data_IF_982658717005
#
_entry.id   IF_982658717005
#
_cell.length_a   1.000
_cell.length_b   1.000
_cell.length_c   1.000
_cell.angle_alpha   90.00
_cell.angle_beta   90.00
_cell.angle_gamma   90.00
#
_symmetry.space_group_name_H-M   'P 1'
#
loop_
_entity.id
_entity.type
_entity.pdbx_description
1 polymer ?
#
# COMPACT_ATOMS: atom_id res chain seq x y z
N UNK A 1 24.55 -31.25 -8.33
CA UNK A 1 24.16 -30.85 -6.99
C UNK A 1 24.49 -29.33 -6.56
N UNK A 2 23.90 -28.55 -6.85
CA UNK A 2 24.14 -26.72 -6.56
C UNK A 2 23.56 -26.63 -5.18
N UNK A 3 24.77 -26.10 -3.93
CA UNK A 3 24.44 -26.16 -2.78
C UNK A 3 23.33 -25.20 -2.86
N UNK A 4 22.41 -25.11 -2.23
CA UNK A 4 21.41 -23.91 -1.13
C UNK A 4 22.45 -23.11 -0.86
N UNK A 5 22.24 -21.94 -1.12
CA UNK A 5 23.45 -20.90 -0.40
C UNK A 5 22.98 -20.37 1.17
N UNK A 6 23.95 -21.21 2.18
CA UNK A 6 23.68 -21.39 3.49
C UNK A 6 23.22 -20.45 4.19
N UNK A 7 22.54 -19.14 4.43
CA UNK A 7 22.39 -18.46 4.80
C UNK A 7 22.26 -17.20 4.27
N UNK A 8 21.94 -16.09 5.49
CA UNK A 8 21.72 -14.55 5.30
C UNK A 8 22.56 -13.78 4.88
N UNK A 9 24.21 -14.19 5.15
CA UNK A 9 25.04 -13.42 4.37
C UNK A 9 25.52 -13.78 3.54
N UNK A 10 25.84 -15.03 3.04
CA UNK A 10 26.02 -15.43 1.59
C UNK A 10 25.22 -15.25 0.68
N UNK A 11 23.52 -15.50 1.26
CA UNK A 11 22.92 -14.75 0.43
C UNK A 11 22.58 -13.64 0.09
N UNK A 12 22.95 -12.76 0.43
CA UNK A 12 23.38 -11.02 0.33
C UNK A 12 24.37 -10.77 -0.76
N UNK A 13 25.36 -11.79 -0.20
CA UNK A 13 27.00 -11.90 -0.89
C UNK A 13 26.82 -12.01 -2.67
N UNK A 14 25.89 -13.29 -2.89
CA UNK A 14 25.66 -13.62 -3.80
C UNK A 14 24.61 -12.82 -4.64
N UNK A 15 23.49 -12.14 -4.15
CA UNK A 15 22.76 -10.96 -4.45
C UNK A 15 23.38 -9.81 -5.25
N UNK A 16 24.31 -9.24 -4.64
CA UNK A 16 25.00 -7.87 -5.04
C UNK A 16 25.54 -8.65 -6.16
N UNK A 17 26.84 -9.44 -5.77
CA UNK A 17 27.74 -9.62 -7.28
C UNK A 17 26.63 -10.46 -8.59
N UNK A 18 25.86 -10.86 -8.19
CA UNK A 18 25.15 -11.48 -9.47
C UNK A 18 24.12 -10.18 -10.36
N UNK A 19 23.73 -9.29 -9.51
CA UNK A 19 23.11 -8.05 -9.57
C UNK A 19 23.99 -7.22 -10.65
N UNK A 20 25.08 -6.72 -9.95
CA UNK A 20 25.87 -6.02 -10.07
C UNK A 20 26.49 -6.72 -11.83
N UNK A 21 26.71 -8.15 -11.51
CA UNK A 21 27.54 -8.44 -12.91
C UNK A 21 26.62 -8.36 -14.31
N UNK A 22 24.96 -8.88 -13.88
CA UNK A 22 24.00 -8.71 -14.39
C UNK A 22 24.09 -7.29 -15.11
N UNK A 23 23.83 -6.48 -14.14
CA UNK A 23 24.01 -4.76 -14.87
C UNK A 23 25.19 -4.68 -15.37
N UNK A 24 26.33 -4.67 -15.41
CA UNK A 24 27.67 -4.35 -16.16
C UNK A 24 27.71 -5.34 -17.55
N UNK A 25 27.55 -6.94 -17.51
CA UNK A 25 27.54 -7.51 -18.58
C UNK A 25 26.49 -7.76 -19.63
N UNK A 26 24.84 -6.96 -19.58
CA UNK A 26 23.73 -7.69 -20.19
C UNK A 26 23.21 -6.27 -21.15
N UNK A 27 23.00 -6.50 -22.10
CA UNK A 27 22.57 -5.71 -22.98
C UNK A 27 21.13 -5.37 -22.98
N UNK A 28 20.26 -5.99 -21.96
CA UNK A 28 19.11 -5.75 -21.76
C UNK A 28 19.11 -4.02 -20.57
N UNK A 29 20.40 -3.60 -20.26
CA UNK A 29 20.55 -3.06 -18.98
C UNK A 29 21.29 -1.26 -19.83
N UNK A 30 21.56 -2.44 -20.94
CA UNK A 30 22.12 -1.32 -21.61
C UNK A 30 21.15 -0.24 -22.46
N UNK A 31 20.27 0.46 -22.16
CA UNK A 31 19.10 1.37 -23.25
C UNK A 31 20.09 2.70 -23.56
N UNK A 32 19.24 2.59 -25.21
CA UNK A 32 20.13 3.92 -25.95
C UNK A 32 20.11 5.33 -25.27
N UNK A 33 18.93 5.07 -24.13
CA UNK A 33 19.03 6.59 -23.26
C UNK A 33 19.20 7.06 -22.06
N UNK A 34 19.47 5.33 -21.50
CA UNK A 34 19.63 5.65 -19.58
C UNK A 34 20.23 4.46 -19.77
N UNK A 35 21.72 4.37 -19.17
CA UNK A 35 22.33 2.87 -18.63
C UNK A 35 21.97 2.64 -17.64
N UNK A 36 21.44 1.62 -16.75
CA UNK A 36 21.28 1.26 -15.82
C UNK A 36 22.15 1.12 -14.67
N UNK A 37 22.48 1.55 -13.71
CA UNK A 37 23.61 1.60 -12.69
C UNK A 37 23.58 0.71 -11.56
N UNK A 38 24.24 0.24 -10.85
CA UNK A 38 24.25 -0.34 -9.92
C UNK A 38 24.14 -0.18 -8.48
N UNK A 39 23.61 0.25 -7.65
CA UNK A 39 23.26 1.07 -6.33
C UNK A 39 23.49 -0.13 -5.18
N UNK A 40 24.11 0.24 -4.26
CA UNK A 40 24.26 -1.08 -3.15
C UNK A 40 23.75 -0.48 -2.26
N UNK A 41 23.16 0.85 -1.66
CA UNK A 41 22.08 0.76 -0.48
C UNK A 41 21.35 0.72 -1.21
N UNK A 42 20.51 1.04 -2.37
CA UNK A 42 18.67 0.33 -2.87
C UNK A 42 18.64 -1.05 -2.86
N UNK A 43 19.98 -2.20 -3.69
CA UNK A 43 20.13 -3.54 -3.73
C UNK A 43 20.03 -3.70 -2.08
N UNK A 44 20.69 -3.28 -1.04
CA UNK A 44 20.66 -4.02 0.07
C UNK A 44 18.90 -3.68 0.64
N UNK A 45 18.37 -2.38 0.55
CA UNK A 45 17.10 -2.01 1.20
C UNK A 45 16.20 -3.29 0.65
N UNK A 46 16.03 -3.56 -1.12
CA UNK A 46 15.51 -4.44 -1.57
C UNK A 46 15.44 -5.92 -1.09
N UNK A 47 16.69 -6.44 -0.75
CA UNK A 47 17.18 -7.55 -0.38
C UNK A 47 17.06 -7.93 1.15
N UNK A 48 17.00 -6.99 2.06
CA UNK A 48 16.98 -6.44 3.51
C UNK A 48 15.45 -6.79 3.81
N UNK A 49 14.50 -6.13 2.70
CA UNK A 49 12.57 -6.15 2.65
C UNK A 49 12.33 -6.75 2.77
N UNK A 50 12.77 -7.86 1.66
CA UNK A 50 12.26 -9.16 0.84
C UNK A 50 12.56 -10.56 2.07
N UNK A 51 14.09 -10.89 2.59
CA UNK A 51 14.49 -11.36 3.39
C UNK A 51 13.54 -11.27 4.82
N UNK A 52 13.50 -9.68 5.23
CA UNK A 52 12.39 -9.80 6.62
C UNK A 52 11.07 -10.42 6.21
N UNK A 53 10.39 -9.96 5.01
CA UNK A 53 8.89 -10.33 4.62
C UNK A 53 9.03 -11.89 4.44
N UNK A 54 10.21 -12.35 4.22
CA UNK A 54 9.64 -14.09 4.02
C UNK A 54 10.14 -14.55 5.38
N UNK A 55 10.59 -14.36 6.29
CA UNK A 55 11.10 -14.61 7.77
C UNK A 55 9.86 -14.13 8.29
N UNK A 56 9.22 -12.84 8.61
CA UNK A 56 8.16 -12.63 8.90
C UNK A 56 6.76 -13.46 8.53
N UNK A 57 7.20 -14.38 7.32
CA UNK A 57 5.87 -15.13 6.48
C UNK A 57 5.40 -16.38 7.37
N UNK A 58 4.44 -16.66 7.95
CA UNK A 58 3.70 -17.65 8.83
C UNK A 58 3.52 -19.14 8.00
N UNK A 59 3.02 -18.35 6.66
CA UNK A 59 2.95 -19.48 5.70
C UNK A 59 4.21 -19.90 5.08
N UNK A 60 4.42 -21.46 4.60
CA UNK A 60 5.30 -21.82 4.41
C UNK A 60 5.38 -21.50 2.26
N UNK A 61 4.19 -21.53 2.17
CA UNK A 61 4.00 -21.27 0.56
C UNK A 61 4.50 -20.09 0.36
N UNK A 62 5.00 -18.86 1.21
CA UNK A 62 5.46 -17.69 0.87
C UNK A 62 6.99 -17.31 0.61
N UNK A 63 7.45 -18.98 0.84
CA UNK A 63 8.82 -19.18 0.60
C UNK A 63 9.26 -20.00 -0.38
N UNK A 64 8.23 -20.71 -1.05
CA UNK A 64 8.22 -21.74 -2.25
C UNK A 64 7.29 -21.33 -3.40
N UNK A 65 6.23 -20.50 -3.33
CA UNK A 65 5.13 -19.54 -4.21
C UNK A 65 5.89 -18.09 -4.19
N UNK A 66 6.30 -17.57 -5.54
CA UNK A 66 6.47 -16.39 -5.51
C UNK A 66 5.59 -15.27 -5.60
N UNK A 67 4.00 -16.12 -6.64
CA UNK A 67 3.16 -15.00 -6.67
C UNK A 67 2.34 -15.04 -5.23
N UNK A 68 2.21 -16.04 -4.45
CA UNK A 68 1.89 -16.38 -2.91
C UNK A 68 2.45 -15.56 -2.21
N UNK A 69 3.93 -15.30 -2.34
CA UNK A 69 4.87 -14.12 -1.55
C UNK A 69 4.80 -12.67 -1.81
N UNK A 70 4.27 -12.29 -3.12
CA UNK A 70 3.66 -11.28 -3.83
C UNK A 70 2.28 -10.53 -3.46
N UNK A 71 1.26 -11.34 -3.42
CA UNK A 71 0.03 -11.16 -3.14
C UNK A 71 -0.09 -10.97 -1.32
N UNK A 72 0.89 -11.48 -0.44
CA UNK A 72 0.98 -11.38 0.98
C UNK A 72 1.78 -10.05 1.29
N UNK A 73 2.43 -9.58 0.21
CA UNK A 73 3.36 -8.88 0.42
C UNK A 73 3.58 -7.28 -1.06
N UNK A 74 2.46 -7.10 -0.89
CA UNK A 74 2.07 -6.29 -1.94
C UNK A 74 2.95 -5.32 -1.75
N UNK A 75 3.35 -4.18 -0.63
CA UNK A 75 4.59 -3.25 -0.67
C UNK A 75 5.69 -3.43 -1.64
N UNK A 76 5.95 -4.76 -1.72
CA UNK A 76 7.56 -5.05 -2.46
C UNK A 76 7.13 -4.30 -3.80
N UNK A 77 6.10 -4.53 -4.65
CA UNK A 77 5.50 -3.88 -5.34
C UNK A 77 6.17 -2.48 -5.91
N UNK A 78 5.76 -1.43 -4.58
CA UNK A 78 5.96 -0.47 -4.89
C UNK A 78 7.31 0.40 -4.50
N UNK A 79 8.18 0.70 -6.46
CA UNK A 79 9.18 0.88 -6.26
C UNK A 79 9.81 2.37 -5.71
N UNK A 80 8.77 3.01 -4.97
CA UNK A 80 9.35 4.17 -3.87
C UNK A 80 9.09 3.92 -2.51
N UNK A 81 8.71 2.89 -2.29
CA UNK A 81 9.06 2.17 -0.84
C UNK A 81 9.83 2.47 0.16
N UNK A 82 11.67 2.81 -0.66
CA UNK A 82 12.75 3.27 0.36
C UNK A 82 12.33 4.46 0.94
N UNK A 83 11.64 5.73 0.14
CA UNK A 83 11.39 6.82 0.48
C UNK A 83 11.04 6.98 1.97
N UNK A 84 10.16 5.77 2.50
CA UNK A 84 9.51 5.67 4.01
C UNK A 84 10.18 5.71 4.84
N UNK A 85 11.82 5.10 4.39
CA UNK A 85 13.02 5.17 5.13
C UNK A 85 14.28 5.96 5.52
N UNK A 86 14.39 6.64 3.99
CA UNK A 86 15.03 7.64 3.15
C UNK A 86 14.86 8.75 2.96
N UNK A 87 15.67 10.10 3.22
CA UNK A 87 15.23 11.11 2.24
C UNK A 87 15.53 10.77 0.84
N UNK A 88 15.37 11.52 -0.10
CA UNK A 88 15.77 11.47 -1.51
C UNK A 88 17.28 12.48 -1.39
N UNK A 89 17.75 12.80 -0.71
CA UNK A 89 18.93 13.74 -0.85
C UNK A 89 20.25 12.59 -0.11
N UNK A 90 19.83 11.27 1.28
CA UNK A 90 20.57 10.17 1.77
C UNK A 90 20.14 9.32 0.61
N UNK A 91 19.46 8.81 0.12
CA UNK A 91 19.09 7.33 -0.95
C UNK A 91 19.46 8.18 -2.24
N UNK A 92 19.42 8.89 -3.04
CA UNK A 92 18.87 9.36 -4.28
C UNK A 92 20.30 10.52 -4.91
N UNK A 93 20.90 11.53 -3.70
CA UNK A 93 21.88 12.39 -4.28
C UNK A 93 22.96 12.06 -3.59
N UNK A 94 23.27 11.55 -2.24
CA UNK A 94 24.47 11.49 -1.77
C UNK A 94 25.50 9.55 -2.54
N UNK A 95 26.53 10.60 -3.48
CA UNK A 95 27.45 8.97 -3.76
C UNK A 95 27.55 7.84 -3.37
N UNK A 96 27.82 8.14 -1.72
CA UNK A 96 28.47 6.54 -1.10
C UNK A 96 27.22 5.74 -1.06
N UNK A 97 25.79 6.37 -0.61
CA UNK A 97 24.87 5.93 -1.09
C UNK A 97 25.20 4.59 -2.10
N UNK A 98 25.46 5.37 -3.60
CA UNK A 98 25.88 4.09 -4.72
C UNK A 98 27.09 3.22 -4.48
N UNK A 99 27.56 3.77 -3.73
CA UNK A 99 29.43 2.77 -3.57
C UNK A 99 29.32 1.82 -2.10
N UNK A 100 28.45 1.94 -1.24
CA UNK A 100 28.38 1.43 0.14
C UNK A 100 26.89 1.51 0.52
N UNK A 101 26.99 0.84 1.61
CA UNK A 101 25.38 0.54 2.40
C UNK A 101 25.37 1.90 3.32
N UNK A 102 24.34 2.81 3.21
CA UNK A 102 24.27 3.77 4.38
C UNK A 102 23.16 3.38 4.62
N UNK A 103 22.94 3.95 6.22
CA UNK A 103 21.43 3.81 6.90
C UNK A 103 20.28 4.28 6.54
N UNK A 104 19.50 4.04 6.90
CA UNK A 104 18.20 5.15 6.59
C UNK A 104 18.64 6.40 7.70
N UNK A 105 17.50 7.33 6.98
CA UNK A 105 17.59 8.60 8.21
C UNK A 105 16.28 9.14 8.22
N UNK A 106 15.02 8.60 7.60
CA UNK A 106 13.76 8.83 8.71
C UNK A 106 13.32 7.46 9.78
N UNK A 107 13.52 6.26 8.96
CA UNK A 107 13.05 5.04 10.09
C UNK A 107 13.91 4.17 10.05
N UNK A 108 14.36 3.02 11.20
CA UNK A 108 14.90 2.55 11.12
C UNK A 108 14.55 1.26 10.24
N UNK A 109 15.23 0.09 9.65
CA UNK A 109 14.87 -0.70 8.67
C UNK A 109 14.13 -1.71 9.66
N UNK A 110 13.06 -2.95 9.62
CA UNK A 110 12.24 -3.68 10.07
C UNK A 110 13.40 -4.68 10.57
N UNK A 111 13.38 -5.27 11.99
CA UNK A 111 14.59 -6.40 12.22
C UNK A 111 13.70 -7.39 12.59
N UNK A 112 14.19 -8.65 12.98
CA UNK A 112 13.97 -10.05 13.11
C UNK A 112 13.73 -10.21 14.71
N UNK A 113 14.84 -9.51 15.18
CA UNK A 113 15.39 -9.11 16.94
C UNK A 113 13.99 -8.72 17.61
N UNK A 114 13.32 -9.00 18.13
CA UNK A 114 12.48 -8.44 19.64
C UNK A 114 13.81 -8.38 20.37
N UNK A 115 13.32 -7.62 21.42
CA UNK A 115 13.81 -7.40 22.87
C UNK A 115 15.97 -7.30 22.87
N UNK A 116 15.95 -6.04 22.45
CA UNK A 116 16.47 -5.53 24.01
C UNK A 116 15.63 -3.73 24.48
N UNK A 117 15.45 -3.80 25.60
CA UNK A 117 14.91 -3.31 26.34
C UNK A 117 15.22 -1.93 26.16
N UNK A 118 14.80 -1.07 25.72
CA UNK A 118 14.48 0.32 25.62
C UNK A 118 14.77 1.18 27.06
N UNK A 119 15.71 0.89 27.91
CA UNK A 119 16.26 1.67 29.18
C UNK A 119 16.03 2.99 28.55
N UNK A 120 14.85 3.76 28.39
CA UNK A 120 15.02 5.20 28.40
C UNK A 120 13.74 6.03 29.35
N UNK A 121 13.91 6.86 29.50
CA UNK A 121 12.39 7.04 30.46
C UNK A 121 11.50 7.12 29.17
N UNK A 122 9.55 7.01 29.41
CA UNK A 122 9.26 6.69 29.10
C UNK A 122 8.29 7.96 28.80
N UNK A 123 8.50 9.10 27.68
CA UNK A 123 7.55 10.17 27.66
C UNK A 123 6.09 9.90 28.11
N UNK A 124 5.24 10.70 28.47
CA UNK A 124 4.21 10.49 29.54
C UNK A 124 3.01 9.63 28.82
N UNK A 125 2.61 8.86 29.27
CA UNK A 125 1.32 7.83 29.08
C UNK A 125 0.15 8.63 28.09
N UNK A 126 0.38 8.90 26.64
CA UNK A 126 -0.78 8.51 25.98
C UNK A 126 -0.95 7.43 25.76
N UNK A 127 -2.52 6.62 26.00
CA UNK A 127 -3.06 5.12 26.08
C UNK A 127 -2.88 5.16 24.77
N UNK A 128 -1.80 3.46 25.64
CA UNK A 128 -1.48 3.07 24.80
C UNK A 128 -2.38 2.10 24.04
N UNK A 129 -2.68 2.32 22.68
CA UNK A 129 -3.15 0.88 21.35
C UNK A 129 -2.97 -0.30 22.12
N UNK A 130 -3.99 -1.48 22.06
CA UNK A 130 -3.57 -2.48 22.54
C UNK A 130 -2.16 -3.13 21.31
N UNK A 131 -1.48 -3.46 21.67
CA UNK A 131 -0.26 -3.79 21.43
C UNK A 131 -0.73 -5.00 21.54
N UNK A 132 -1.30 -5.72 20.15
CA UNK A 132 -1.34 -7.18 20.15
C UNK A 132 -3.31 -7.47 18.51
N UNK A 133 -3.84 -6.31 18.73
CA UNK A 133 -4.88 -6.83 18.11
C UNK A 133 -5.00 -5.89 16.75
N UNK A 134 -4.91 -6.53 15.59
CA UNK A 134 -5.61 -5.52 14.68
C UNK A 134 -7.20 -4.62 14.94
N UNK A 135 -6.36 -3.28 14.69
CA UNK A 135 -7.42 -1.98 15.43
C UNK A 135 -8.74 -2.49 14.11
N UNK A 136 -9.84 -2.38 15.24
CA UNK A 136 -11.23 -2.54 14.39
C UNK A 136 -11.69 -1.61 13.51
N UNK A 137 -12.13 -1.32 12.24
CA UNK A 137 -13.24 -0.50 11.41
C UNK A 137 -13.44 0.63 12.23
N UNK A 138 -14.26 0.11 13.10
CA UNK A 138 -15.17 0.95 13.97
C UNK A 138 -14.02 1.76 14.77
N UNK A 139 -13.17 1.18 15.58
CA UNK A 139 -12.05 2.14 16.30
C UNK A 139 -11.25 3.15 15.27
N UNK A 140 -10.89 2.76 14.29
CA UNK A 140 -10.38 3.10 12.97
C UNK A 140 -10.75 4.86 12.71
N UNK A 141 -12.12 4.60 12.62
CA UNK A 141 -13.12 5.25 12.15
C UNK A 141 -12.93 6.44 13.13
N UNK A 142 -13.37 6.40 14.47
CA UNK A 142 -13.29 6.73 15.87
C UNK A 142 -11.91 7.67 15.93
N UNK A 143 -11.13 7.17 15.98
CA UNK A 143 -9.47 7.39 15.94
C UNK A 143 -9.36 8.55 14.74
N UNK A 144 -9.89 8.04 13.64
CA UNK A 144 -9.65 8.96 12.90
C UNK A 144 -10.73 10.30 12.96
N UNK A 145 -11.95 10.33 13.48
CA UNK A 145 -12.29 11.75 13.26
C UNK A 145 -12.21 12.00 14.66
N UNK A 146 -11.54 11.53 15.75
CA UNK A 146 -11.13 12.29 16.44
C UNK A 146 -9.22 13.28 16.67
N UNK A 147 -9.08 12.98 15.02
CA UNK A 147 -7.60 13.34 14.96
C UNK A 147 -6.62 12.66 15.72
N UNK A 148 -6.83 11.29 15.86
CA UNK A 148 -6.00 10.60 16.94
C UNK A 148 -5.25 9.34 16.25
N UNK A 149 -5.21 9.35 15.12
CA UNK A 149 -4.65 8.10 13.91
C UNK A 149 -3.08 8.35 14.12
N UNK A 150 -2.32 7.13 14.30
CA UNK A 150 -1.46 7.04 14.59
C UNK A 150 -0.33 7.46 13.72
N UNK A 151 -0.68 7.15 12.48
CA UNK A 151 -0.50 7.81 11.39
C UNK A 151 -1.47 7.80 9.95
N UNK A 152 -0.99 8.87 9.23
CA UNK A 152 -1.86 9.14 8.03
C UNK A 152 -0.84 8.43 6.65
N UNK A 153 -1.48 7.70 5.98
CA UNK A 153 -1.16 6.85 4.76
C UNK A 153 -1.99 6.76 3.50
N UNK A 154 -1.40 6.30 2.83
CA UNK A 154 -2.41 5.64 1.25
C UNK A 154 -2.99 4.24 2.05
N UNK A 155 -2.29 3.25 2.42
CA UNK A 155 -3.66 2.28 3.18
C UNK A 155 -4.80 3.04 4.06
N UNK A 156 -4.21 3.71 5.07
CA UNK A 156 -5.09 4.52 6.00
C UNK A 156 -6.21 5.22 4.81
N UNK A 157 -5.91 5.54 4.20
CA UNK A 157 -6.92 6.69 3.30
C UNK A 157 -7.74 5.59 2.20
N UNK A 158 -6.83 4.25 1.92
CA UNK A 158 -8.16 3.25 1.54
C UNK A 158 -8.75 2.56 2.25
N UNK A 159 -8.08 2.54 3.65
CA UNK A 159 -9.19 1.78 4.53
C UNK A 159 -10.30 3.04 5.01
N UNK A 160 -10.02 4.08 5.22
CA UNK A 160 -11.18 4.98 5.09
C UNK A 160 -11.95 5.04 4.04
N UNK A 161 -12.22 4.99 2.79
CA UNK A 161 -12.88 5.11 1.82
C UNK A 161 -13.70 3.80 1.67
N UNK A 162 -12.77 2.58 1.97
CA UNK A 162 -13.53 1.06 2.41
C UNK A 162 -14.73 1.70 3.36
N UNK A 163 -13.98 1.79 4.79
CA UNK A 163 -14.93 2.16 5.62
C UNK A 163 -16.72 2.42 5.57
N UNK A 164 -16.34 3.68 4.74
CA UNK A 164 -17.07 4.94 4.59
C UNK A 164 -18.09 4.37 3.60
N UNK A 165 -17.88 3.54 2.52
CA UNK A 165 -18.54 2.93 1.45
C UNK A 165 -19.00 1.91 1.79
N UNK A 166 -18.51 1.19 2.70
CA UNK A 166 -19.26 0.30 3.73
C UNK A 166 -20.39 0.20 4.58
N UNK A 167 -20.25 1.46 5.32
CA UNK A 167 -21.43 1.93 6.36
C UNK A 167 -22.41 2.84 5.61
N UNK A 168 -22.01 3.29 4.70
CA UNK A 168 -22.57 4.66 4.25
C UNK A 168 -23.31 4.56 2.98
N UNK A 169 -22.88 3.80 2.12
CA UNK A 169 -23.15 3.32 0.49
C UNK A 169 -22.19 4.21 -0.58
N UNK A 170 -22.53 4.24 -1.52
CA UNK A 170 -21.64 5.38 -2.57
C UNK A 170 -21.78 6.57 -2.32
N UNK A 171 -23.16 7.05 -2.14
CA UNK A 171 -23.43 8.39 -2.46
C UNK A 171 -22.64 9.20 -1.61
N UNK A 172 -23.24 8.93 -0.23
CA UNK A 172 -23.43 9.60 1.31
C UNK A 172 -21.69 9.49 1.66
N UNK A 173 -20.86 7.93 1.04
CA UNK A 173 -19.82 8.14 1.70
C UNK A 173 -18.36 9.25 0.74
N UNK A 174 -19.15 9.09 -0.54
CA UNK A 174 -18.64 10.30 -1.36
C UNK A 174 -18.71 12.04 -0.78
N UNK A 175 -19.77 12.06 -0.58
CA UNK A 175 -20.24 13.24 -0.16
C UNK A 175 -19.18 13.59 1.34
N UNK A 176 -18.89 13.08 2.26
CA UNK A 176 -18.54 12.80 3.23
C UNK A 176 -16.81 12.67 3.44
N UNK A 177 -16.88 11.92 2.68
CA UNK A 177 -15.32 11.83 2.61
C UNK A 177 -14.49 12.98 1.73
N UNK A 178 -15.25 13.39 0.76
CA UNK A 178 -15.20 15.36 0.23
C UNK A 178 -14.70 16.40 1.67
N UNK A 179 -15.95 16.42 2.50
CA UNK A 179 -15.81 17.01 3.43
C UNK A 179 -14.77 16.90 4.04
N UNK A 180 -14.33 15.63 4.85
CA UNK A 180 -13.70 15.07 5.96
C UNK A 180 -12.16 15.41 4.87
N UNK A 181 -11.76 14.83 4.30
CA UNK A 181 -10.86 14.80 3.26
C UNK A 181 -10.30 16.63 2.89
N UNK A 182 -10.99 17.39 2.41
CA UNK A 182 -10.56 18.64 2.79
C UNK A 182 -9.97 19.70 3.84
N UNK A 183 -10.77 19.26 5.07
CA UNK A 183 -10.47 19.81 6.02
C UNK A 183 -9.70 19.08 6.43
N UNK A 184 -8.89 17.92 6.64
CA UNK A 184 -7.39 17.68 6.65
C UNK A 184 -6.79 17.43 6.24
N UNK A 185 -6.38 17.92 4.70
CA UNK A 185 -5.44 17.66 3.94
C UNK A 185 -5.55 19.68 3.58
N UNK A 186 -5.92 20.18 3.96
CA UNK A 186 -6.07 21.61 3.32
C UNK A 186 -5.22 21.81 1.91
N UNK A 187 -4.46 22.34 1.82
CA UNK A 187 -3.79 22.47 0.72
C UNK A 187 -2.57 21.68 -0.14
N UNK A 188 -3.21 20.41 0.56
CA UNK A 188 -2.53 19.03 0.03
C UNK A 188 -3.81 18.40 -0.70
N UNK A 189 -4.99 18.91 -0.79
CA UNK A 189 -6.05 18.23 -0.92
C UNK A 189 -6.35 17.96 -2.74
N UNK A 190 -6.46 16.75 -2.87
CA UNK A 190 -6.59 16.74 -4.49
C UNK A 190 -7.83 15.79 -4.82
N UNK A 191 -8.51 16.84 -5.83
CA UNK A 191 -9.83 16.09 -5.96
C UNK A 191 -9.93 15.09 -6.64
N UNK A 192 -9.18 15.19 -8.34
CA UNK A 192 -9.17 13.93 -9.37
C UNK A 192 -8.80 12.30 -8.24
N UNK A 193 -7.37 12.94 -7.61
CA UNK A 193 -7.19 11.67 -7.27
C UNK A 193 -7.95 11.06 -6.20
N UNK A 194 -8.24 11.93 -5.42
CA UNK A 194 -9.62 11.37 -4.51
C UNK A 194 -10.49 10.55 -5.18
N UNK A 195 -11.08 11.30 -5.93
CA UNK A 195 -12.35 10.86 -6.79
C UNK A 195 -11.84 9.12 -7.52
N UNK A 196 -11.09 9.38 -8.10
CA UNK A 196 -10.17 8.07 -8.65
C UNK A 196 -10.21 7.07 -7.76
N UNK A 197 -9.53 7.49 -6.25
CA UNK A 197 -9.36 6.32 -5.34
C UNK A 197 -10.62 5.87 -4.96
N UNK A 198 -11.55 6.94 -4.33
CA UNK A 198 -13.31 6.37 -4.42
C UNK A 198 -13.43 5.61 -5.55
N UNK A 199 -13.51 5.77 -6.49
CA UNK A 199 -14.08 5.11 -8.22
C UNK A 199 -13.42 3.65 -8.18
N UNK A 200 -11.98 3.60 -7.73
CA UNK A 200 -11.50 2.49 -7.96
C UNK A 200 -11.73 1.43 -6.53
N UNK A 201 -12.03 2.18 -5.40
CA UNK A 201 -12.22 0.99 -4.19
C UNK A 201 -14.05 0.52 -4.46
N UNK A 202 -14.83 1.19 -4.97
CA UNK A 202 -16.26 0.91 -5.59
C UNK A 202 -15.87 -0.10 -6.73
N UNK A 203 -14.95 0.55 -7.20
CA UNK A 203 -15.20 -1.20 -8.59
C UNK A 203 -14.67 -1.95 -7.59
N UNK A 204 -13.69 -2.32 -7.20
CA UNK A 204 -13.38 -3.45 -6.37
C UNK A 204 -14.82 -4.49 -5.81
N UNK A 205 -14.92 -3.14 -4.89
CA UNK A 205 -16.43 -4.05 -3.64
C UNK A 205 -17.79 -4.35 -4.65
N UNK A 206 -17.82 -3.46 -5.33
CA UNK A 206 -19.12 -3.82 -6.34
C UNK A 206 -18.92 -5.26 -7.24
N UNK A 207 -17.80 -5.59 -7.48
CA UNK A 207 -18.01 -7.57 -7.64
C UNK A 207 -18.25 -7.96 -6.84
N UNK A 208 -18.60 -7.77 -5.68
CA UNK A 208 -18.80 -8.97 -4.35
C UNK A 208 -19.90 -8.32 -3.83
N UNK A 209 -20.09 -7.40 -3.57
CA UNK A 209 -21.03 -6.08 -2.57
C UNK A 209 -22.07 -4.97 -3.25
N UNK A 210 -22.02 -5.77 -4.02
CA UNK A 210 -23.37 -5.05 -5.27
C UNK A 210 -24.48 -3.99 -4.46
N UNK A 211 -25.35 -5.32 -3.64
CA UNK A 211 -26.25 -4.40 -2.55
C UNK A 211 -25.56 -3.64 -1.37
N UNK A 212 -24.46 -3.73 -1.08
CA UNK A 212 -24.43 -3.28 0.25
C UNK A 212 -23.52 -1.54 -0.62
N UNK A 213 -23.15 -1.51 -1.20
CA UNK A 213 -22.73 -0.20 -2.38
C UNK A 213 -23.52 0.79 -3.13
N UNK A 214 -24.86 -0.10 -3.23
CA UNK A 214 -26.08 0.45 -4.69
C UNK A 214 -26.63 0.64 -4.19
N UNK A 215 -27.48 -0.59 -3.09
CA UNK A 215 -28.69 -0.17 -2.67
C UNK A 215 -29.69 0.61 -1.93
N UNK A 216 -29.95 1.68 -1.91
CA UNK A 216 -30.64 2.90 -1.75
C UNK A 216 -31.94 2.83 -0.61
N UNK A 217 -32.34 1.32 -0.19
CA UNK A 217 -33.63 1.50 0.59
C UNK A 217 -33.21 1.70 2.33
N UNK A 218 -33.61 2.90 2.50
CA UNK A 218 -33.81 3.59 3.87
C UNK A 218 -34.77 2.50 4.66
N UNK A 219 -35.48 1.16 4.07
CA UNK A 219 -36.23 1.20 5.03
C UNK A 219 -35.82 -0.93 4.79
N UNK A 220 -34.62 -0.99 5.74
CA UNK A 220 -34.56 -2.56 6.38
C UNK A 220 -35.06 -2.93 7.44
N UNK A 221 -36.17 -3.48 7.58
CA UNK A 221 -36.44 -4.88 8.13
C UNK A 221 -35.43 -6.12 7.42
N UNK A 222 -35.41 -6.62 9.14
CA UNK A 222 -34.55 -7.91 7.95
C UNK A 222 -34.29 -8.31 7.45
N UNK A 223 -33.27 -7.84 6.44
CA UNK A 223 -32.83 -9.36 4.98
C UNK A 223 -30.93 -9.15 5.52
N UNK A 224 -30.81 -10.60 5.57
CA UNK A 224 -29.23 -10.59 5.82
C UNK A 224 -28.46 -10.70 4.62
N UNK A 225 -28.33 -9.65 3.60
CA UNK A 225 -27.48 -9.51 2.52
C UNK A 225 -25.78 -10.25 3.36
N UNK A 226 -25.08 -10.48 2.56
CA UNK A 226 -23.74 -10.65 3.12
C UNK A 226 -23.00 -9.49 3.44
N UNK A 227 -22.29 -9.03 4.72
CA UNK A 227 -22.18 -8.54 5.93
C UNK A 227 -20.46 -8.17 4.65
N UNK A 228 -20.40 -7.10 4.75
CA UNK A 228 -18.73 -6.64 4.39
C UNK A 228 -17.99 -7.22 5.50
N UNK A 229 -16.98 -7.67 5.23
CA UNK A 229 -15.78 -7.94 6.45
C UNK A 229 -14.55 -6.64 6.77
N UNK A 230 -14.00 -7.12 7.82
CA UNK A 230 -13.31 -6.04 8.42
C UNK A 230 -12.34 -6.18 7.40
N UNK A 231 -11.82 -4.57 7.33
CA UNK A 231 -10.55 -4.29 6.37
C UNK A 231 -9.56 -5.21 6.30
N UNK A 232 -9.20 -5.47 7.62
CA UNK A 232 -8.32 -6.38 8.07
C UNK A 232 -8.43 -7.84 7.43
N UNK A 233 -9.13 -8.41 7.44
CA UNK A 233 -9.78 -9.38 7.09
C UNK A 233 -9.68 -9.93 5.81
N UNK A 234 -9.96 -8.64 4.73
CA UNK A 234 -10.04 -8.87 3.44
C UNK A 234 -8.40 -8.72 3.40
N UNK A 235 -7.36 -7.51 4.15
CA UNK A 235 -6.31 -7.59 3.95
C UNK A 235 -5.21 -8.96 4.41
N UNK A 236 -5.58 -9.48 5.43
CA UNK A 236 -4.95 -11.23 5.82
C UNK A 236 -5.64 -12.27 5.07
N UNK A 237 -6.80 -12.27 4.27
CA UNK A 237 -7.47 -13.01 3.87
C UNK A 237 -8.06 -14.21 4.61
N UNK A 238 -8.47 -14.06 5.38
CA UNK A 238 -9.49 -14.13 6.84
C UNK A 238 -10.61 -14.41 6.24
N UNK A 239 -11.33 -15.11 7.00
CA UNK A 239 -12.42 -15.88 6.03
C UNK A 239 -13.01 -16.68 4.77
N UNK A 240 -14.29 -16.92 4.66
CA UNK A 240 -14.18 -17.68 3.88
C UNK A 240 -14.31 -16.65 2.17
N UNK A 241 -15.07 -15.19 2.21
CA UNK A 241 -14.90 -14.40 1.41
C UNK A 241 -13.29 -13.30 1.04
N UNK A 242 -11.88 -13.30 2.05
CA UNK A 242 -11.01 -12.60 2.07
C UNK A 242 -10.17 -13.62 0.97
N UNK A 243 -10.12 -14.98 0.95
CA UNK A 243 -9.51 -15.55 0.76
C UNK A 243 -9.53 -16.38 -1.13
N UNK A 244 -10.18 -15.97 -1.54
CA UNK A 244 -10.68 -16.05 -3.10
C UNK A 244 -11.35 -14.65 -3.47
N UNK A 245 -12.00 -13.56 -3.09
CA UNK A 245 -12.52 -12.50 -3.11
C UNK A 245 -11.91 -11.70 -4.51
N UNK A 246 -12.49 -11.45 -5.11
CA UNK A 246 -11.74 -9.94 -6.21
C UNK A 246 -12.02 -9.08 -5.78
N UNK A 247 -12.66 -8.67 -4.78
CA UNK A 247 -12.72 -7.46 -3.89
C UNK A 247 -11.34 -7.75 -3.13
N UNK A 248 -11.35 -8.83 -2.36
CA UNK A 248 -9.70 -8.69 -1.35
C UNK A 248 -8.60 -8.74 -2.13
N UNK A 249 -8.46 -9.09 -3.21
CA UNK A 249 -7.50 -8.94 -3.77
C UNK A 249 -7.20 -7.76 -4.71
N UNK A 250 -8.55 -7.15 -4.97
CA UNK A 250 -8.23 -5.49 -6.00
C UNK A 250 -7.81 -5.03 -4.91
N UNK A 251 -8.38 -4.56 -3.57
CA UNK A 251 -8.24 -4.14 -2.43
C UNK A 251 -6.10 -3.88 -1.91
N UNK A 252 -6.11 -4.93 -1.93
CA UNK A 252 -4.36 -5.40 -1.63
C UNK A 252 -3.91 -4.38 -2.65
N UNK A 253 -3.86 -4.68 -4.05
CA UNK A 253 -3.58 -4.00 -4.76
C UNK A 253 -3.41 -2.29 -4.75
N UNK A 254 -5.11 -1.92 -4.70
CA UNK A 254 -4.71 -0.33 -4.40
C UNK A 254 -4.49 -0.15 -3.10
N UNK A 255 -4.37 -0.57 -2.37
CA UNK A 255 -3.31 -0.52 -1.21
C UNK A 255 -2.07 -0.39 -0.93
N UNK A 256 -1.48 -0.44 -2.20
CA UNK A 256 -0.09 -1.13 -2.55
C UNK A 256 0.38 0.29 -3.56
N UNK A 257 -0.10 0.30 -4.61
CA UNK A 257 0.44 0.92 -5.89
C UNK A 257 -0.40 2.19 -5.41
N UNK A 258 0.31 3.14 -5.34
CA UNK A 258 -0.10 4.60 -4.35
C UNK A 258 0.01 5.31 -6.02
N UNK A 259 0.57 4.50 -6.90
CA UNK A 259 0.60 5.26 -8.44
C UNK A 259 -0.29 4.89 -9.27
N UNK A 260 -1.48 3.91 -9.01
CA UNK A 260 -2.15 3.15 -10.15
C UNK A 260 -2.74 4.13 -11.02
N UNK A 261 -3.24 5.21 -10.55
CA UNK A 261 -3.72 6.71 -11.53
C UNK A 261 -3.14 6.88 -12.49
N UNK A 262 -1.87 6.65 -12.86
CA UNK A 262 -1.34 6.73 -13.84
C UNK A 262 -1.07 5.91 -15.14
N UNK A 263 -2.30 5.14 -14.93
CA UNK A 263 -2.81 3.86 -15.22
C UNK A 263 -3.80 4.42 -16.85
N UNK A 264 -4.64 5.62 -16.14
CA UNK A 264 -5.39 6.21 -16.31
C UNK A 264 -5.07 7.58 -16.89
N UNK A 265 -4.35 8.35 -16.23
CA UNK A 265 -4.03 9.67 -16.21
C UNK A 265 -2.28 9.80 -16.79
N UNK A 266 -2.07 10.87 -17.60
CA UNK A 266 -1.04 11.18 -18.45
C UNK A 266 -0.42 11.64 -17.12
N UNK A 267 1.26 12.31 -16.64
CA UNK A 267 1.74 13.02 -15.93
C UNK A 267 1.23 14.80 -15.84
N UNK A 268 0.78 14.88 -17.21
CA UNK A 268 0.73 16.02 -17.61
C UNK A 268 -0.48 16.48 -16.93
N UNK A 269 -1.61 16.33 -17.25
CA UNK A 269 -2.96 15.80 -16.48
C UNK A 269 -2.90 16.03 -14.72
N UNK A 270 -2.61 14.71 -14.56
CA UNK A 270 -2.93 14.53 -12.99
C UNK A 270 -1.91 15.65 -12.50
N UNK A 271 -1.48 16.01 -12.52
CA UNK A 271 -0.40 16.93 -12.00
C UNK A 271 -0.37 18.79 -12.19
N UNK A 272 -1.65 18.40 -13.04
CA UNK A 272 -1.87 19.81 -13.55
C UNK A 272 -3.06 21.14 -11.94
N UNK A 273 -3.01 22.17 -11.88
CA UNK A 273 -3.92 22.66 -11.16
C UNK A 273 -5.50 22.29 -11.14
N UNK A 274 -5.97 22.76 -12.37
CA UNK A 274 -7.22 21.87 -13.02
C UNK A 274 -7.95 20.63 -12.16
N UNK A 275 -6.63 19.37 -12.49
CA UNK A 275 -7.09 18.24 -11.76
C UNK A 275 -7.25 18.07 -10.16
N UNK A 276 -6.30 19.14 -9.43
CA UNK A 276 -5.95 19.24 -7.50
C UNK A 276 -7.34 20.53 -7.36
N UNK A 277 -7.66 20.72 -8.11
CA UNK A 277 -9.03 21.64 -7.64
C UNK A 277 -10.46 21.20 -7.88
N UNK A 278 -10.53 20.50 -9.02
CA UNK A 278 -11.42 19.94 -9.53
C UNK A 278 -11.37 18.93 -10.34
N UNK A 279 -12.77 17.84 -10.39
CA UNK A 279 -12.57 16.34 -11.16
C UNK A 279 -12.85 16.78 -13.01
N UNK A 280 -11.13 15.94 -13.14
CA UNK A 280 -11.25 15.83 -14.67
C UNK A 280 -11.06 14.64 -14.91
N UNK A 281 -11.66 14.19 -16.11
CA UNK A 281 -11.66 12.66 -16.92
C UNK A 281 -10.56 12.18 -17.39
N UNK A 282 -10.29 11.15 -17.04
CA UNK A 282 -8.99 10.57 -17.83
C UNK A 282 -8.65 10.80 -19.31
N UNK A 283 -7.61 10.54 -19.03
CA UNK A 283 -6.79 11.24 -21.05
C UNK A 283 -6.16 9.88 -21.46
N UNK A 284 -5.70 8.90 -20.25
CA UNK A 284 -5.37 7.40 -21.15
C UNK A 284 -6.05 6.40 -21.48
N UNK A 285 -7.00 6.13 -20.67
CA UNK A 285 -8.16 5.23 -20.29
C UNK A 285 -9.28 5.50 -19.26
N UNK A 286 -10.05 4.81 -20.09
CA UNK A 286 -11.74 5.38 -19.21
C UNK A 286 -11.55 4.81 -17.72
N UNK A 287 -12.14 5.56 -16.63
CA UNK A 287 -12.32 4.75 -15.31
C UNK A 287 -13.25 3.48 -15.74
N UNK A 288 -13.31 2.43 -14.83
CA UNK A 288 -14.32 1.79 -15.03
C UNK A 288 -15.50 1.80 -14.30
N UNK A 289 -16.98 1.75 -15.00
CA UNK A 289 -17.97 2.15 -14.43
C UNK A 289 -18.86 1.19 -14.43
N UNK A 290 -19.97 1.01 -13.65
CA UNK A 290 -20.87 0.40 -12.87
C UNK A 290 -22.13 0.46 -14.36
N UNK A 291 -22.16 -0.58 -15.42
CA UNK A 291 -23.34 -0.53 -16.00
C UNK A 291 -24.37 -1.14 -15.36
N UNK A 292 -25.39 -0.43 -15.14
CA UNK A 292 -26.60 -0.75 -14.18
C UNK A 292 -27.02 -2.41 -14.83
N UNK A 293 -27.16 -3.59 -14.55
CA UNK A 293 -27.52 -4.58 -14.86
C UNK A 293 -28.84 -4.24 -15.58
N UNK A 294 -29.47 -4.64 -16.97
CA UNK A 294 -30.62 -4.27 -17.33
C UNK A 294 -31.24 -5.27 -16.75
#
# INVERSE_FOLDING_TARGET
MEGRPTGRREGFRLIFARIEAFIKNSELTKRADRQTTFHQTMTYFWAHMIHYALEAARDPRAKTDFKFFLAFNPQLCNSGMFLHFYAKERMLNDPKARTEVVLPDRKPLPSLISSIEREGPLPPAHEHLPVGDSVSDSLFLQLFEGNRLPSWGHAAFIRLIYCRLKTQGRRKATDSLFASLKNLQKGAFHETKTYFWIQMVTHALATDFHACIFDSSSDKEEKAGPEMPEFEDLMQGKGGAGRFSYAASKLRELTVDTQFFHAFYSKKLIESKEAEESFVLPDKKPLPSFAAPR
#
